data_IF_099361974124
#
_entry.id   IF_099361974124
#
_cell.length_a   1.000
_cell.length_b   1.000
_cell.length_c   1.000
_cell.angle_alpha   90.00
_cell.angle_beta   90.00
_cell.angle_gamma   90.00
#
_symmetry.space_group_name_H-M   'P 1'
#
loop_
_entity.id
_entity.type
_entity.pdbx_description
1 polymer ?
#
# COMPACT_ATOMS: atom_id res chain seq x y z
N UNK A 1 5.24 -21.69 -10.12
CA UNK A 1 3.94 -22.58 -10.02
C UNK A 1 4.89 -24.35 -10.23
N UNK A 2 5.38 -24.80 -9.15
CA UNK A 2 5.51 -25.82 -8.80
C UNK A 2 6.53 -25.96 -10.23
N UNK A 3 7.43 -27.31 -10.28
CA UNK A 3 8.66 -27.63 -11.79
C UNK A 3 8.28 -27.52 -12.73
N UNK A 4 8.22 -26.62 -13.68
CA UNK A 4 7.88 -26.52 -15.31
C UNK A 4 7.01 -25.13 -15.54
N UNK A 5 5.79 -24.51 -14.77
CA UNK A 5 4.92 -23.89 -14.64
C UNK A 5 5.79 -22.53 -14.79
N UNK A 6 5.52 -21.37 -15.90
CA UNK A 6 5.39 -19.90 -15.88
C UNK A 6 4.61 -19.50 -15.84
N UNK A 7 4.63 -18.45 -15.84
CA UNK A 7 2.80 -17.16 -15.52
C UNK A 7 3.56 -15.91 -16.62
N UNK A 8 3.10 -16.26 -17.85
CA UNK A 8 2.94 -14.80 -18.37
C UNK A 8 2.41 -13.55 -18.21
N UNK A 9 2.67 -12.81 -17.89
CA UNK A 9 1.48 -11.34 -17.34
C UNK A 9 1.43 -9.91 -17.86
N UNK A 10 0.63 -9.56 -18.50
CA UNK A 10 0.86 -8.03 -18.85
C UNK A 10 1.06 -7.73 -17.70
N UNK A 11 2.23 -6.41 -18.14
CA UNK A 11 2.81 -5.90 -17.34
C UNK A 11 2.11 -5.12 -16.64
N UNK A 12 1.30 -4.14 -17.33
CA UNK A 12 -0.07 -3.69 -16.58
C UNK A 12 -0.74 -4.21 -15.33
N UNK A 13 -1.15 -5.74 -15.54
CA UNK A 13 -1.11 -6.66 -14.38
C UNK A 13 -0.84 -6.83 -13.08
N UNK A 14 1.09 -6.91 -13.67
CA UNK A 14 1.75 -7.22 -12.73
C UNK A 14 1.55 -5.80 -11.44
N UNK A 15 1.76 -4.26 -12.21
CA UNK A 15 1.98 -2.95 -11.58
C UNK A 15 0.29 -3.11 -10.90
N UNK A 16 -1.05 -3.17 -11.33
CA UNK A 16 -1.83 -2.32 -11.04
C UNK A 16 -2.32 -3.89 -9.75
N UNK A 17 -2.44 -4.96 -10.08
CA UNK A 17 -3.49 -5.94 -9.18
C UNK A 17 -2.12 -7.33 -8.43
N UNK A 18 -1.21 -6.91 -8.77
CA UNK A 18 -0.22 -7.34 -7.58
C UNK A 18 0.73 -6.57 -6.78
N UNK A 19 1.19 -5.71 -7.62
CA UNK A 19 2.57 -4.76 -6.99
C UNK A 19 1.79 -3.86 -5.78
N UNK A 20 0.79 -2.82 -6.90
CA UNK A 20 0.53 -1.62 -5.93
C UNK A 20 -0.12 -2.18 -4.98
N UNK A 21 -1.32 -2.91 -5.40
CA UNK A 21 -2.05 -3.82 -3.85
C UNK A 21 -1.15 -4.55 -2.32
N UNK A 22 -0.65 -4.98 -3.24
CA UNK A 22 1.03 -5.61 -1.74
C UNK A 22 1.82 -4.52 -1.50
N UNK A 23 2.13 -3.55 -1.85
CA UNK A 23 2.56 -2.36 -1.20
C UNK A 23 1.86 -1.69 -0.62
N UNK A 24 0.75 -1.27 -0.90
CA UNK A 24 -0.25 -0.86 -0.03
C UNK A 24 -0.90 -1.17 1.36
N UNK A 25 -0.74 -2.76 1.12
CA UNK A 25 -0.86 -4.07 2.28
C UNK A 25 0.53 -3.64 3.64
N UNK A 26 1.88 -3.76 2.50
CA UNK A 26 3.10 -4.13 3.35
C UNK A 26 3.05 -2.30 4.52
N UNK A 27 2.72 -0.96 3.27
CA UNK A 27 2.56 0.21 4.24
C UNK A 27 1.92 -0.01 5.37
N UNK A 28 0.53 -0.51 4.66
CA UNK A 28 -0.39 -0.25 6.33
C UNK A 28 0.11 -1.17 7.14
N UNK A 29 0.29 -2.37 6.97
CA UNK A 29 0.86 -3.24 8.12
C UNK A 29 1.78 -2.45 8.96
N UNK A 30 2.91 -2.23 8.53
CA UNK A 30 3.93 -1.52 9.36
C UNK A 30 3.26 -0.16 9.73
N UNK A 31 2.91 1.00 8.87
CA UNK A 31 2.08 1.48 10.18
C UNK A 31 1.83 1.30 11.14
N UNK A 32 0.27 0.05 11.12
CA UNK A 32 -0.33 -0.15 12.10
C UNK A 32 0.66 -1.00 13.18
N UNK A 33 1.79 -1.50 12.49
CA UNK A 33 2.67 -2.45 13.80
C UNK A 33 3.51 -1.47 14.84
N UNK A 34 3.50 -0.12 14.19
CA UNK A 34 4.26 1.54 14.59
C UNK A 34 3.45 1.79 15.54
N UNK A 35 2.06 1.95 15.39
CA UNK A 35 0.70 2.73 15.87
C UNK A 35 0.84 1.63 17.50
N UNK A 36 0.74 0.55 16.92
CA UNK A 36 0.49 -0.57 18.01
C UNK A 36 1.79 -0.38 18.99
N UNK A 37 2.10 -0.54 18.62
CA UNK A 37 3.88 0.34 19.27
C UNK A 37 3.77 1.54 20.39
N UNK A 38 3.06 2.28 20.23
CA UNK A 38 2.78 3.60 20.69
C UNK A 38 3.74 4.64 20.09
N UNK A 39 4.42 4.56 19.00
CA UNK A 39 4.77 5.25 17.61
C UNK A 39 3.70 6.66 17.56
N UNK A 40 4.57 8.03 17.82
CA UNK A 40 3.50 9.33 17.85
C UNK A 40 3.16 9.39 16.05
N UNK A 41 2.54 8.41 15.54
CA UNK A 41 1.88 8.27 13.93
C UNK A 41 0.79 8.45 14.06
N UNK A 42 0.25 9.32 13.17
CA UNK A 42 -1.04 9.66 12.93
C UNK A 42 -1.67 9.49 11.43
N UNK A 43 -2.52 9.31 10.94
CA UNK A 43 -3.12 9.01 9.68
C UNK A 43 -2.64 10.21 8.46
N UNK A 44 -2.28 11.28 9.00
CA UNK A 44 -1.26 12.33 8.12
C UNK A 44 0.09 11.16 7.48
N UNK A 45 0.39 10.41 8.29
CA UNK A 45 1.90 9.99 8.11
C UNK A 45 1.70 8.73 7.35
N UNK A 46 0.79 7.91 7.11
CA UNK A 46 0.29 7.13 6.41
C UNK A 46 -0.42 7.02 5.12
N UNK A 47 -0.88 8.59 5.18
CA UNK A 47 -1.56 8.75 4.07
C UNK A 47 -1.20 10.16 3.30
N UNK A 48 -0.07 10.24 3.33
CA UNK A 48 0.61 12.14 3.54
C UNK A 48 0.26 12.14 1.28
N UNK A 49 0.16 11.21 0.76
CA UNK A 49 0.21 11.32 -0.73
C UNK A 49 -1.30 11.54 -1.24
N UNK A 50 -2.25 11.53 -0.59
CA UNK A 50 -3.63 11.84 -0.17
C UNK A 50 -4.20 13.05 0.09
N UNK A 51 -2.79 14.23 0.66
CA UNK A 51 -3.15 14.97 1.08
C UNK A 51 -3.53 16.51 0.20
N UNK A 52 -3.01 16.37 -1.05
CA UNK A 52 -3.32 17.33 -2.28
C UNK A 52 -4.47 16.77 -3.05
N UNK A 53 -5.51 15.89 -2.33
CA UNK A 53 -7.04 15.41 -2.63
C UNK A 53 -7.87 15.74 -1.26
N UNK A 54 -6.93 16.09 -0.51
CA UNK A 54 -7.97 17.05 0.68
C UNK A 54 -8.61 18.16 0.42
N UNK A 55 -10.00 17.98 0.65
CA UNK A 55 -10.53 19.50 0.64
C UNK A 55 -11.43 19.77 2.11
N UNK A 56 -11.69 21.09 2.69
CA UNK A 56 -11.83 21.17 3.91
C UNK A 56 -13.65 21.48 3.15
N UNK A 57 -14.72 20.93 3.85
CA UNK A 57 -16.33 21.23 3.91
C UNK A 57 -16.19 22.28 4.69
N UNK A 58 -17.21 23.02 3.31
CA UNK A 58 -17.55 24.76 3.93
C UNK A 58 -18.14 24.57 4.91
#
# INVERSE_FOLDING_TARGET
MGSGLYCETPVRFQVSDVLIPSFYFHLTTTYAILRALGVPLGKVDSMAFLMSFVRRAA
#
